data_IF_524266566308
#
_entry.id   IF_524266566308
#
_cell.length_a   1.000
_cell.length_b   1.000
_cell.length_c   1.000
_cell.angle_alpha   90.00
_cell.angle_beta   90.00
_cell.angle_gamma   90.00
#
_symmetry.space_group_name_H-M   'P 1'
#
loop_
_entity.id
_entity.type
_entity.pdbx_description
1 polymer ?
#
# COMPACT_ATOMS: atom_id res chain seq x y z
N UNK A 1 48.62 -12.45 5.38
CA UNK A 1 48.05 -10.92 4.95
C UNK A 1 46.71 -10.99 5.90
N UNK A 2 45.81 -10.40 6.41
CA UNK A 2 44.62 -10.40 6.94
C UNK A 2 43.60 -9.99 5.82
N UNK A 3 42.88 -10.78 5.58
CA UNK A 3 41.70 -10.48 4.80
C UNK A 3 41.34 -8.82 4.55
N UNK A 4 41.11 -8.41 5.95
CA UNK A 4 40.61 -6.52 5.91
C UNK A 4 41.60 -5.58 5.55
N UNK A 5 43.40 -6.32 5.30
CA UNK A 5 44.00 -5.06 5.03
C UNK A 5 43.90 -3.93 3.82
N UNK A 6 43.45 -4.58 3.06
CA UNK A 6 43.17 -4.12 1.30
C UNK A 6 42.30 -2.71 1.93
N UNK A 7 41.40 -2.93 2.82
CA UNK A 7 40.23 -1.88 2.83
C UNK A 7 41.74 -0.51 3.36
N UNK A 8 42.30 -0.71 3.96
CA UNK A 8 43.12 0.58 4.32
C UNK A 8 44.85 0.47 3.85
N UNK A 9 44.36 0.12 2.48
CA UNK A 9 45.74 0.11 1.70
C UNK A 9 47.16 -0.58 1.81
N UNK A 10 46.51 -1.85 2.29
CA UNK A 10 47.85 -2.68 2.85
C UNK A 10 48.27 -2.23 4.32
N UNK A 11 48.05 -1.73 4.66
CA UNK A 11 48.54 -1.30 6.08
C UNK A 11 48.37 -2.04 7.26
N UNK A 12 49.51 -2.95 7.82
CA UNK A 12 48.77 -3.81 8.78
C UNK A 12 48.67 -2.61 10.25
N UNK A 13 47.92 -2.67 11.01
CA UNK A 13 47.65 -1.78 12.23
C UNK A 13 46.97 -0.62 11.99
N UNK A 14 46.76 0.01 12.98
CA UNK A 14 45.29 1.16 12.77
C UNK A 14 45.76 1.81 13.85
N UNK A 15 46.25 3.45 13.25
CA UNK A 15 46.61 4.02 14.07
C UNK A 15 45.23 4.73 14.96
N UNK A 16 45.79 5.46 15.94
CA UNK A 16 44.30 6.17 16.67
C UNK A 16 43.91 7.18 15.72
N UNK A 17 42.83 7.66 15.48
CA UNK A 17 42.39 8.97 15.23
C UNK A 17 42.77 10.11 15.38
N UNK A 18 43.14 10.61 14.61
CA UNK A 18 43.55 12.50 15.03
C UNK A 18 42.86 13.44 15.25
N UNK A 19 43.25 13.84 16.52
CA UNK A 19 42.30 14.71 17.12
C UNK A 19 42.53 16.25 15.95
N UNK A 20 41.51 16.74 15.63
CA UNK A 20 41.37 18.14 15.18
C UNK A 20 40.79 19.05 15.65
N UNK A 21 42.15 19.82 15.49
CA UNK A 21 42.19 21.50 16.54
C UNK A 21 41.04 22.36 16.75
N UNK A 22 40.45 21.85 15.67
CA UNK A 22 38.81 22.61 15.83
C UNK A 22 37.67 21.70 16.10
N UNK A 23 37.01 21.52 17.27
CA UNK A 23 36.19 20.86 17.07
C UNK A 23 34.29 21.40 16.97
N UNK A 24 34.37 22.65 16.66
CA UNK A 24 33.52 23.28 15.41
C UNK A 24 33.49 23.83 14.69
N UNK A 25 32.95 24.21 13.70
CA UNK A 25 32.86 25.02 12.45
C UNK A 25 33.50 26.32 13.03
N UNK A 26 34.60 27.02 11.95
CA UNK A 26 35.37 27.99 12.24
C UNK A 26 34.66 29.29 11.17
N UNK A 27 33.90 28.70 10.13
CA UNK A 27 33.56 29.65 9.01
C UNK A 27 32.29 29.23 9.06
N UNK A 28 31.37 30.08 8.18
CA UNK A 28 29.97 29.55 7.73
C UNK A 28 29.74 28.72 6.26
N UNK A 29 29.24 27.74 6.45
CA UNK A 29 29.34 27.32 4.50
C UNK A 29 29.18 28.01 4.00
N UNK A 30 30.22 26.88 2.77
CA UNK A 30 29.82 27.30 1.06
C UNK A 30 29.17 27.36 0.49
N UNK A 31 28.86 27.84 -0.30
CA UNK A 31 27.40 27.83 -1.37
C UNK A 31 27.06 26.63 -1.85
N UNK A 32 28.12 26.13 -2.11
CA UNK A 32 27.94 24.09 -2.31
C UNK A 32 27.33 23.60 -1.20
N UNK A 33 28.11 23.92 -0.40
CA UNK A 33 27.49 22.92 0.94
C UNK A 33 26.07 23.01 1.66
N UNK A 34 25.63 24.52 1.41
CA UNK A 34 24.64 25.02 1.89
C UNK A 34 23.69 24.68 0.68
N UNK A 35 23.57 24.68 -0.40
CA UNK A 35 23.01 23.43 -1.56
C UNK A 35 22.87 22.40 -1.41
N UNK A 36 23.81 21.49 -0.80
CA UNK A 36 23.47 20.11 -0.15
C UNK A 36 22.63 20.08 1.27
N UNK A 37 22.96 20.75 1.94
CA UNK A 37 22.18 20.90 3.20
C UNK A 37 20.72 21.21 2.97
N UNK A 38 20.00 22.27 1.86
CA UNK A 38 19.12 22.67 1.55
C UNK A 38 18.63 21.87 0.52
N UNK A 39 19.03 20.56 -0.26
CA UNK A 39 18.60 19.48 -0.79
C UNK A 39 18.56 18.03 0.21
N UNK A 40 19.09 18.08 1.55
CA UNK A 40 18.59 17.20 2.03
C UNK A 40 16.89 17.82 3.23
N UNK A 41 16.37 16.82 2.55
CA UNK A 41 14.38 17.54 3.33
C UNK A 41 15.27 16.50 4.85
N UNK A 42 15.03 17.58 6.21
CA UNK A 42 15.86 17.36 7.04
C UNK A 42 14.70 18.19 7.62
N UNK A 43 14.00 17.62 8.87
CA UNK A 43 12.83 18.10 9.85
C UNK A 43 11.65 17.35 10.07
N UNK A 44 10.76 18.22 10.43
CA UNK A 44 9.33 17.87 10.11
C UNK A 44 9.00 18.43 8.48
N UNK A 45 7.63 17.41 7.83
CA UNK A 45 7.09 18.50 6.73
C UNK A 45 6.68 19.24 6.99
N UNK A 46 5.89 20.27 5.58
CA UNK A 46 5.24 21.66 5.97
C UNK A 46 3.73 21.25 6.70
N UNK A 47 2.88 21.37 6.83
CA UNK A 47 1.47 21.40 7.91
C UNK A 47 1.62 20.36 8.81
N UNK A 48 2.64 19.23 9.23
CA UNK A 48 2.97 18.29 10.10
C UNK A 48 2.97 19.21 10.83
N UNK A 49 2.42 19.38 12.89
CA UNK A 49 2.32 19.92 13.68
C UNK A 49 3.80 19.46 14.41
N UNK A 50 4.72 20.23 14.95
CA UNK A 50 5.80 20.17 15.40
C UNK A 50 5.60 19.48 17.14
N UNK A 51 6.30 18.84 17.71
CA UNK A 51 5.95 18.37 18.89
C UNK A 51 6.35 19.34 19.81
N UNK A 52 5.30 19.13 21.21
CA UNK A 52 5.66 20.68 22.58
C UNK A 52 6.08 19.62 23.28
N UNK A 53 7.85 20.64 24.02
CA UNK A 53 8.34 20.06 24.83
C UNK A 53 8.43 21.29 25.82
N UNK A 54 8.42 20.75 27.08
CA UNK A 54 8.16 22.07 28.18
C UNK A 54 7.61 23.37 27.99
N UNK A 55 6.45 23.07 27.40
CA UNK A 55 5.46 24.49 26.43
C UNK A 55 6.16 25.01 25.63
N UNK A 56 7.00 24.72 24.95
CA UNK A 56 8.19 25.63 23.45
C UNK A 56 7.61 24.82 22.04
N UNK A 57 6.77 25.04 21.02
CA UNK A 57 7.23 24.41 20.15
C UNK A 57 8.73 23.90 19.43
N UNK A 58 8.67 22.89 19.18
CA UNK A 58 10.39 22.46 18.59
C UNK A 58 10.00 23.11 17.35
N UNK A 59 11.27 23.95 16.79
CA UNK A 59 11.73 24.35 15.44
C UNK A 59 11.36 23.14 14.26
N UNK A 60 10.57 23.23 13.22
CA UNK A 60 10.49 22.46 12.02
C UNK A 60 11.78 22.02 11.46
N UNK A 61 12.82 22.81 11.30
CA UNK A 61 14.23 22.78 11.13
C UNK A 61 15.22 23.18 11.85
N UNK A 62 16.43 21.79 11.90
CA UNK A 62 17.40 22.06 12.91
C UNK A 62 18.02 23.50 13.04
N UNK A 63 18.43 24.43 14.09
CA UNK A 63 18.82 25.70 13.83
C UNK A 63 20.56 25.04 13.54
N UNK A 64 21.59 26.61 12.38
CA UNK A 64 22.27 26.32 12.12
C UNK A 64 23.53 26.38 12.85
N UNK A 65 24.41 25.26 12.57
CA UNK A 65 25.93 25.02 13.86
C UNK A 65 26.29 26.90 14.29
N UNK A 66 26.54 27.05 15.45
CA UNK A 66 27.02 28.34 15.15
C UNK A 66 28.53 27.94 15.48
N UNK A 67 29.44 28.85 14.49
CA UNK A 67 30.31 28.90 14.09
C UNK A 67 31.35 30.05 14.82
N UNK A 68 32.42 29.45 15.32
CA UNK A 68 33.61 30.52 16.36
C UNK A 68 34.66 30.96 15.47
N UNK A 69 35.02 32.24 14.69
CA UNK A 69 36.45 32.75 14.06
C UNK A 69 37.62 32.58 14.51
N UNK A 70 38.48 31.95 13.91
CA UNK A 70 39.83 31.91 14.41
C UNK A 70 40.16 33.44 15.21
N UNK A 71 40.22 34.10 14.27
CA UNK A 71 40.35 35.53 15.06
C UNK A 71 39.24 35.63 16.54
N UNK A 72 38.16 35.04 16.78
CA UNK A 72 37.67 35.28 17.95
C UNK A 72 38.33 34.54 18.77
N UNK A 73 38.80 33.59 18.12
CA UNK A 73 39.36 31.79 19.16
C UNK A 73 40.77 33.03 19.57
N UNK A 74 41.60 33.27 18.68
CA UNK A 74 42.57 33.96 19.19
C UNK A 74 42.78 34.89 20.30
N UNK A 75 41.47 35.82 20.53
CA UNK A 75 41.45 37.19 21.21
C UNK A 75 41.21 36.35 22.77
N UNK A 76 40.67 35.23 22.47
CA UNK A 76 40.49 33.87 24.10
C UNK A 76 41.55 33.64 24.34
N UNK A 77 42.83 33.34 23.73
CA UNK A 77 44.11 32.81 24.20
C UNK A 77 44.56 33.87 25.15
N UNK A 78 44.58 33.24 26.65
CA UNK A 78 45.29 33.42 27.65
C UNK A 78 47.21 33.95 27.44
N UNK A 79 47.53 35.40 27.14
CA UNK A 79 48.75 35.57 27.71
C UNK A 79 49.64 35.27 29.12
N UNK A 80 50.32 35.47 29.23
CA UNK A 80 51.11 35.98 30.47
C UNK A 80 51.17 37.84 30.15
N UNK A 81 50.71 38.21 31.31
CA UNK A 81 50.72 39.74 31.84
C UNK A 81 51.52 40.10 31.28
N UNK A 82 53.14 39.56 31.47
CA UNK A 82 54.42 40.40 31.24
C UNK A 82 54.87 40.00 29.91
N UNK A 83 55.90 40.70 29.90
CA UNK A 83 56.51 41.11 28.05
C UNK A 83 57.60 40.14 28.43
N UNK A 84 58.26 39.18 26.98
CA UNK A 84 59.18 38.61 27.11
C UNK A 84 60.40 39.06 27.82
N UNK A 85 60.62 40.36 27.74
CA UNK A 85 61.76 41.34 28.34
C UNK A 85 61.40 40.97 30.05
N UNK A 86 60.49 41.66 30.38
CA UNK A 86 59.93 41.85 32.00
C UNK A 86 60.21 40.04 32.47
N UNK A 87 59.76 39.61 31.79
CA UNK A 87 60.41 37.60 32.31
C UNK A 87 61.74 37.85 32.47
N UNK A 88 62.68 38.17 31.61
CA UNK A 88 64.05 38.00 32.56
C UNK A 88 64.76 38.40 33.09
N UNK A 89 63.89 39.06 33.78
CA UNK A 89 64.26 39.72 35.67
C UNK A 89 63.58 39.21 36.41
N UNK A 90 62.81 38.13 36.76
CA UNK A 90 62.21 37.22 37.33
C UNK A 90 63.04 36.25 37.93
N UNK A 91 63.56 35.59 38.95
CA UNK A 91 63.91 34.19 39.36
C UNK A 91 63.71 33.32 38.17
N UNK A 92 64.86 32.38 38.18
CA UNK A 92 65.34 31.44 37.15
C UNK A 92 63.78 30.84 36.78
N UNK A 93 63.13 30.13 38.08
CA UNK A 93 62.33 28.64 37.85
C UNK A 93 60.68 29.83 37.62
N UNK A 94 60.65 31.34 38.52
CA UNK A 94 59.57 31.94 37.22
C UNK A 94 59.37 32.22 36.03
N UNK A 95 60.73 32.71 35.63
CA UNK A 95 61.12 33.19 34.11
C UNK A 95 60.65 32.22 33.17
N UNK A 96 61.10 30.82 33.75
CA UNK A 96 60.92 29.56 33.16
C UNK A 96 59.22 28.74 32.61
N UNK A 97 58.75 29.42 33.71
CA UNK A 97 57.59 28.95 33.93
C UNK A 97 56.26 29.97 32.55
N UNK A 98 56.42 31.48 33.11
CA UNK A 98 55.94 32.14 32.11
C UNK A 98 56.40 32.21 30.58
N UNK A 99 57.87 31.83 30.46
CA UNK A 99 58.31 31.80 28.95
C UNK A 99 57.64 30.50 28.29
N UNK A 100 57.55 29.69 29.13
CA UNK A 100 56.69 28.27 28.74
C UNK A 100 55.51 28.24 28.66
N UNK A 101 54.88 29.75 29.59
CA UNK A 101 53.48 29.72 29.07
C UNK A 101 53.10 30.47 28.03
N UNK A 102 53.44 31.65 27.63
CA UNK A 102 54.00 32.14 26.47
C UNK A 102 54.27 31.57 25.27
N UNK A 103 55.01 30.99 25.24
CA UNK A 103 55.50 29.85 23.99
C UNK A 103 54.56 28.73 23.89
N UNK A 104 53.68 28.40 24.85
CA UNK A 104 52.11 27.35 24.59
C UNK A 104 51.09 28.08 23.78
N UNK A 105 50.65 29.65 24.09
CA UNK A 105 50.15 30.65 24.02
C UNK A 105 50.44 30.77 22.12
N UNK A 106 51.67 31.09 22.10
CA UNK A 106 52.14 31.59 20.74
C UNK A 106 51.78 30.41 19.86
N UNK A 107 52.56 29.24 20.11
CA UNK A 107 52.27 27.93 19.18
C UNK A 107 50.88 27.46 18.89
N UNK A 108 49.90 27.83 19.52
CA UNK A 108 48.57 27.59 19.84
C UNK A 108 47.99 28.80 18.90
N UNK A 109 48.40 29.98 18.83
CA UNK A 109 48.10 30.83 18.23
C UNK A 109 48.32 30.37 16.53
N UNK A 110 49.69 29.78 16.66
CA UNK A 110 49.74 29.79 15.14
C UNK A 110 49.60 28.12 14.67
N UNK A 111 49.35 27.33 15.51
CA UNK A 111 48.10 26.11 14.99
C UNK A 111 46.63 26.33 14.51
N UNK A 112 46.50 27.39 15.08
CA UNK A 112 45.03 28.09 14.63
C UNK A 112 45.34 28.44 13.26
N UNK A 113 46.38 29.82 12.81
CA UNK A 113 46.05 30.35 11.93
C UNK A 113 46.70 29.56 10.82
N UNK A 114 47.71 28.33 11.00
CA UNK A 114 47.95 27.09 9.77
C UNK A 114 46.90 26.12 9.55
N UNK A 115 45.65 25.87 10.93
CA UNK A 115 44.73 24.99 10.38
C UNK A 115 43.73 25.72 9.86
N UNK A 116 43.76 27.09 9.69
CA UNK A 116 43.00 28.05 8.74
C UNK A 116 43.52 27.71 7.36
N UNK A 117 44.77 28.27 7.26
CA UNK A 117 45.11 28.50 6.04
C UNK A 117 45.22 26.92 4.97
N UNK A 118 45.20 25.79 5.63
CA UNK A 118 44.98 24.31 5.51
C UNK A 118 43.56 24.11 5.05
N UNK A 119 42.53 24.77 5.46
CA UNK A 119 41.02 24.09 5.67
C UNK A 119 40.53 25.29 4.46
N UNK A 120 41.04 26.33 4.10
CA UNK A 120 40.92 26.90 3.05
C UNK A 120 41.64 26.78 1.64
N UNK A 121 42.69 25.84 1.57
CA UNK A 121 43.29 25.02 0.56
C UNK A 121 42.26 23.59 0.55
N UNK A 122 41.72 23.23 0.92
CA UNK A 122 40.48 21.84 0.88
C UNK A 122 39.57 22.53 0.10
N UNK A 123 38.96 23.72 1.02
CA UNK A 123 37.75 23.93 0.37
C UNK A 123 37.61 24.53 -1.51
N UNK A 124 38.98 25.34 -1.22
CA UNK A 124 39.46 25.36 -2.84
C UNK A 124 39.45 24.68 -3.75
N UNK A 125 40.21 23.27 -3.24
CA UNK A 125 40.55 21.62 -4.02
C UNK A 125 39.00 21.01 -4.21
N UNK A 126 38.17 21.18 -2.91
CA UNK A 126 36.53 21.26 -3.37
C UNK A 126 35.64 21.04 -4.83
N UNK A 127 36.16 22.73 -4.18
CA UNK A 127 35.27 23.39 -5.90
C UNK A 127 35.88 23.37 -7.15
N UNK A 128 36.99 23.17 -6.81
CA UNK A 128 37.84 22.86 -8.38
C UNK A 128 37.82 21.41 -8.87
N UNK A 129 37.35 20.89 -7.92
CA UNK A 129 36.99 19.57 -8.16
C UNK A 129 35.58 18.63 -8.42
N UNK A 130 34.63 19.82 -7.61
CA UNK A 130 33.28 19.76 -8.06
C UNK A 130 32.85 20.70 -9.77
N UNK A 131 33.65 21.69 -9.95
CA UNK A 131 33.99 22.11 -11.01
C UNK A 131 34.47 21.73 -12.46
N UNK A 132 35.66 20.77 -12.25
CA UNK A 132 36.08 19.25 -12.99
C UNK A 132 34.59 18.38 -13.10
N UNK A 133 34.15 18.17 -11.86
CA UNK A 133 33.15 16.96 -12.26
C UNK A 133 31.60 17.45 -13.14
N UNK A 134 31.38 19.24 -12.64
CA UNK A 134 30.10 19.17 -13.85
C UNK A 134 30.65 19.23 -15.19
N UNK A 135 32.20 19.89 -15.47
CA UNK A 135 32.25 19.74 -16.53
C UNK A 135 32.04 18.77 -17.55
N UNK A 136 32.99 17.74 -16.58
CA UNK A 136 32.67 15.96 -17.40
C UNK A 136 31.51 15.93 -17.89
N UNK A 137 30.41 15.86 -16.34
CA UNK A 137 29.09 15.42 -16.69
C UNK A 137 28.27 16.34 -18.28
N UNK A 138 28.60 17.90 -18.34
CA UNK A 138 28.22 18.06 -19.41
C UNK A 138 28.96 18.00 -20.75
N UNK A 139 30.09 17.56 -20.83
CA UNK A 139 30.36 17.38 -21.71
C UNK A 139 30.38 15.51 -22.69
N UNK A 140 29.91 14.78 -21.16
CA UNK A 140 29.51 13.64 -21.28
C UNK A 140 28.33 13.62 -21.97
N UNK A 141 27.13 14.07 -20.92
CA UNK A 141 25.86 14.43 -21.90
C UNK A 141 26.29 15.43 -23.75
N UNK A 142 26.63 15.92 -23.74
CA UNK A 142 27.11 16.68 -25.20
C UNK A 142 27.39 15.39 -26.06
N UNK A 143 28.40 14.55 -25.57
CA UNK A 143 29.17 13.23 -26.28
C UNK A 143 27.92 12.59 -26.80
N UNK A 144 27.12 12.15 -25.86
CA UNK A 144 25.34 11.52 -25.77
C UNK A 144 24.53 11.87 -26.52
N UNK A 145 24.33 13.27 -26.94
CA UNK A 145 23.73 13.90 -27.80
C UNK A 145 24.27 13.96 -29.20
N UNK A 146 26.03 14.10 -29.36
CA UNK A 146 26.77 14.20 -30.43
C UNK A 146 26.15 12.66 -31.31
N UNK A 147 26.74 11.64 -30.61
CA UNK A 147 27.01 10.03 -30.61
C UNK A 147 25.46 9.95 -31.80
N UNK A 148 24.56 11.06 -32.11
CA UNK A 148 23.75 11.04 -32.88
C UNK A 148 23.48 9.94 -34.52
N UNK A 149 24.26 9.75 -35.05
CA UNK A 149 25.37 8.60 -35.94
C UNK A 149 25.05 7.64 -35.82
N UNK A 150 25.53 6.83 -34.51
CA UNK A 150 25.57 5.66 -34.30
C UNK A 150 24.23 5.11 -33.81
N UNK A 151 23.30 6.06 -33.01
CA UNK A 151 21.41 7.08 -32.50
C UNK A 151 21.58 6.08 -33.80
N UNK A 152 21.23 6.29 -34.67
CA UNK A 152 20.59 6.87 -36.05
C UNK A 152 20.60 4.85 -37.35
N UNK A 153 21.95 4.51 -36.20
CA UNK A 153 22.19 2.96 -37.11
C UNK A 153 21.65 2.13 -36.74
N UNK A 154 21.25 2.01 -35.04
CA UNK A 154 20.45 1.17 -34.74
C UNK A 154 19.09 1.03 -34.76
N UNK A 155 18.98 -0.62 -34.78
CA UNK A 155 16.97 -0.44 -34.88
C UNK A 155 16.15 0.03 -34.01
N UNK A 156 15.50 0.97 -34.22
CA UNK A 156 15.07 1.65 -33.77
C UNK A 156 13.48 1.11 -33.17
N UNK A 157 13.05 0.43 -32.12
CA UNK A 157 11.80 0.42 -31.48
C UNK A 157 10.86 1.56 -31.11
N UNK A 158 11.23 2.54 -31.47
CA UNK A 158 10.78 3.88 -31.15
C UNK A 158 9.04 3.99 -31.19
N UNK A 159 8.35 3.28 -32.07
CA UNK A 159 6.98 3.05 -31.94
C UNK A 159 6.51 2.54 -31.23
N UNK A 160 7.44 1.57 -30.74
CA UNK A 160 6.54 0.41 -29.39
C UNK A 160 6.79 1.07 -28.45
N UNK A 161 7.74 1.61 -28.02
CA UNK A 161 8.12 2.24 -27.28
C UNK A 161 7.14 3.44 -26.80
N UNK A 162 6.19 4.12 -27.52
CA UNK A 162 5.96 5.38 -27.69
C UNK A 162 4.54 5.17 -27.82
N UNK A 163 3.88 3.90 -28.30
CA UNK A 163 2.54 3.15 -28.11
C UNK A 163 2.77 3.36 -27.08
N UNK A 164 3.52 2.94 -25.97
CA UNK A 164 3.09 2.06 -24.55
C UNK A 164 2.59 0.41 -24.94
N UNK A 165 3.50 -0.17 -23.81
CA UNK A 165 3.01 -1.61 -23.90
C UNK A 165 1.39 -1.70 -23.28
N UNK A 166 0.48 -0.68 -22.95
CA UNK A 166 -0.59 -0.73 -22.41
C UNK A 166 -1.55 0.08 -22.89
N UNK A 167 -2.52 -0.20 -24.01
CA UNK A 167 -3.71 0.63 -24.56
C UNK A 167 -4.49 0.82 -23.67
N UNK A 168 -4.61 1.94 -23.25
CA UNK A 168 -5.90 2.91 -22.50
C UNK A 168 -6.87 2.65 -23.38
N UNK A 169 -8.30 1.76 -22.11
CA UNK A 169 -9.42 2.33 -22.76
C UNK A 169 -10.24 3.21 -22.91
N UNK A 170 -10.50 3.44 -23.98
CA UNK A 170 -11.12 4.97 -24.25
C UNK A 170 -12.49 4.97 -23.00
N UNK A 171 -13.05 6.30 -22.76
CA UNK A 171 -14.31 6.94 -22.06
C UNK A 171 -15.60 5.69 -22.28
N UNK A 172 -15.89 5.46 -23.78
CA UNK A 172 -16.84 4.68 -23.96
C UNK A 172 -16.73 3.45 -23.71
N UNK A 173 -15.55 2.42 -24.27
CA UNK A 173 -15.27 1.37 -23.24
C UNK A 173 -15.41 1.10 -21.83
N UNK A 174 -15.35 2.06 -21.16
CA UNK A 174 -14.81 2.31 -19.80
C UNK A 174 -16.43 2.12 -19.25
N UNK A 175 -17.64 2.88 -20.04
CA UNK A 175 -18.61 3.12 -19.73
C UNK A 175 -19.38 1.98 -20.10
N UNK A 176 -18.96 1.40 -21.18
CA UNK A 176 -20.16 0.19 -21.72
C UNK A 176 -19.42 -0.96 -20.52
N UNK A 177 -18.28 -1.12 -20.20
CA UNK A 177 -17.73 -2.25 -18.91
C UNK A 177 -18.29 -2.08 -17.47
N UNK A 178 -18.68 -0.82 -17.44
CA UNK A 178 -19.06 0.24 -15.56
C UNK A 178 -20.84 -0.81 -16.06
N UNK A 179 -21.59 -0.37 -17.61
CA UNK A 179 -22.86 -0.83 -17.58
C UNK A 179 -23.26 -2.50 -17.31
N UNK A 180 -21.89 -3.36 -18.04
CA UNK A 180 -21.98 -4.70 -17.96
C UNK A 180 -21.97 -4.94 -16.58
N UNK A 181 -21.21 -4.60 -15.76
CA UNK A 181 -20.76 -4.61 -13.96
C UNK A 181 -22.08 -4.75 -13.34
N UNK A 182 -22.46 -3.55 -13.69
CA UNK A 182 -23.81 -3.16 -13.17
C UNK A 182 -25.03 -4.10 -13.48
N UNK A 183 -25.18 -4.32 -14.50
CA UNK A 183 -26.12 -5.75 -15.36
C UNK A 183 -25.78 -6.91 -14.13
N UNK A 184 -24.48 -7.20 -14.33
CA UNK A 184 -23.93 -8.73 -13.97
C UNK A 184 -24.37 -8.45 -12.53
N UNK A 185 -24.27 -7.38 -11.94
CA UNK A 185 -24.75 -7.67 -10.02
C UNK A 185 -26.36 -7.53 -9.96
N UNK A 186 -27.14 -6.52 -11.11
CA UNK A 186 -28.47 -6.59 -10.47
C UNK A 186 -29.00 -8.52 -10.75
N UNK A 187 -28.02 -8.63 -11.91
CA UNK A 187 -28.70 -10.21 -12.29
C UNK A 187 -28.60 -11.11 -11.00
N UNK A 188 -27.57 -11.20 -10.55
CA UNK A 188 -27.07 -12.18 -9.26
C UNK A 188 -28.11 -11.71 -7.85
N UNK A 189 -28.30 -10.18 -7.73
CA UNK A 189 -29.34 -9.96 -7.04
C UNK A 189 -30.70 -10.30 -7.01
N UNK A 190 -31.22 -10.23 -8.56
CA UNK A 190 -32.27 -10.19 -8.88
C UNK A 190 -32.61 -12.12 -8.59
N UNK A 191 -31.82 -12.79 -8.92
CA UNK A 191 -31.15 -13.92 -8.69
C UNK A 191 -32.11 -14.92 -7.47
N UNK A 192 -30.87 -13.73 -6.25
CA UNK A 192 -30.81 -14.23 -4.98
C UNK A 192 -32.40 -13.97 -4.37
N UNK A 193 -33.26 -13.12 -5.07
CA UNK A 193 -34.34 -12.36 -4.66
C UNK A 193 -35.28 -13.44 -5.30
N UNK A 194 -34.93 -14.39 -6.18
CA UNK A 194 -36.16 -14.98 -6.76
C UNK A 194 -36.37 -16.58 -6.08
N UNK A 195 -34.89 -16.84 -5.79
CA UNK A 195 -34.10 -17.88 -5.01
C UNK A 195 -35.24 -18.00 -3.43
N UNK A 196 -34.75 -16.58 -2.40
CA UNK A 196 -35.88 -16.23 -1.49
C UNK A 196 -37.23 -16.22 -1.68
N UNK A 197 -37.88 -16.13 -2.96
CA UNK A 197 -39.19 -16.26 -2.93
C UNK A 197 -39.81 -17.37 -3.15
N UNK A 198 -38.95 -17.98 -4.14
CA UNK A 198 -39.60 -19.44 -4.19
C UNK A 198 -39.71 -20.00 -2.89
N UNK A 199 -37.93 -19.93 -1.65
CA UNK A 199 -38.58 -20.80 -0.42
C UNK A 199 -39.53 -20.33 0.25
N UNK A 200 -39.96 -18.84 0.05
CA UNK A 200 -41.46 -18.43 1.16
C UNK A 200 -42.56 -19.46 0.29
N UNK A 201 -42.64 -19.05 -0.67
CA UNK A 201 -43.75 -19.65 -1.65
C UNK A 201 -43.68 -21.60 -1.25
N UNK A 202 -42.51 -22.49 -0.99
CA UNK A 202 -42.32 -23.47 -0.53
C UNK A 202 -43.18 -23.03 0.78
N UNK A 203 -42.66 -22.31 1.85
CA UNK A 203 -42.90 -22.31 3.30
C UNK A 203 -44.84 -21.89 3.20
N UNK A 204 -45.29 -20.98 2.33
CA UNK A 204 -46.34 -20.75 2.30
C UNK A 204 -47.52 -22.21 1.91
N UNK A 205 -46.84 -22.93 0.57
CA UNK A 205 -47.29 -24.19 0.45
C UNK A 205 -47.89 -25.17 1.22
N UNK A 206 -46.51 -25.07 2.54
CA UNK A 206 -46.24 -26.16 3.17
C UNK A 206 -46.97 -25.68 4.57
N UNK A 207 -47.44 -24.22 5.08
CA UNK A 207 -47.75 -23.94 5.84
C UNK A 207 -49.42 -24.69 5.94
N UNK A 208 -49.84 -25.04 5.18
CA UNK A 208 -51.32 -25.37 5.16
C UNK A 208 -51.32 -26.98 5.96
N UNK A 209 -49.61 -27.53 6.31
CA UNK A 209 -49.69 -28.68 6.64
C UNK A 209 -48.97 -28.31 8.56
N UNK A 210 -48.74 -26.97 8.88
CA UNK A 210 -48.12 -26.41 10.13
C UNK A 210 -49.58 -26.69 11.17
N UNK A 211 -49.69 -27.35 12.41
CA UNK A 211 -50.16 -27.40 13.25
C UNK A 211 -50.28 -26.07 13.64
N UNK A 212 -51.05 -24.85 13.78
CA UNK A 212 -51.60 -23.68 14.23
C UNK A 212 -52.10 -23.65 15.90
N UNK A 213 -53.17 -24.17 15.97
CA UNK A 213 -54.18 -24.18 16.83
C UNK A 213 -54.06 -25.72 17.55
N UNK A 214 -54.81 -25.07 18.52
CA UNK A 214 -54.82 -26.58 19.18
C UNK A 214 -55.93 -27.96 19.16
N UNK A 215 -57.11 -27.24 18.31
CA UNK A 215 -57.76 -28.47 17.60
C UNK A 215 -56.97 -29.22 16.15
N UNK A 216 -56.08 -28.10 15.54
CA UNK A 216 -55.24 -28.45 14.40
C UNK A 216 -54.30 -30.03 14.99
N UNK A 217 -53.84 -29.43 16.68
CA UNK A 217 -52.99 -30.49 17.43
C UNK A 217 -53.92 -31.77 17.38
N UNK A 218 -54.71 -31.53 18.40
CA UNK A 218 -55.81 -32.98 18.30
C UNK A 218 -55.93 -34.04 16.88
N UNK A 219 -56.49 -33.10 15.83
CA UNK A 219 -56.73 -34.14 14.81
C UNK A 219 -55.57 -34.38 13.72
N UNK A 220 -53.93 -33.88 14.29
CA UNK A 220 -52.93 -34.15 13.76
C UNK A 220 -52.56 -35.31 14.73
N UNK A 221 -53.10 -35.37 16.19
CA UNK A 221 -52.32 -36.83 16.81
C UNK A 221 -52.96 -37.97 16.39
N UNK A 222 -54.65 -38.06 16.40
CA UNK A 222 -55.72 -38.70 16.18
C UNK A 222 -54.93 -39.71 14.68
N UNK A 223 -54.61 -38.52 13.47
CA UNK A 223 -53.92 -39.18 12.21
C UNK A 223 -52.49 -39.96 12.50
N UNK A 224 -51.96 -38.90 13.04
CA UNK A 224 -50.56 -39.66 13.50
C UNK A 224 -50.71 -41.11 13.61
N UNK A 225 -51.52 -41.45 14.69
CA UNK A 225 -51.39 -42.48 16.11
C UNK A 225 -52.13 -43.71 15.11
N UNK A 226 -53.37 -42.92 14.43
CA UNK A 226 -54.68 -44.26 13.93
C UNK A 226 -54.22 -44.29 12.13
N UNK A 227 -54.16 -43.53 11.61
CA UNK A 227 -53.98 -43.45 10.17
C UNK A 227 -52.81 -43.75 9.74
N UNK A 228 -51.57 -42.86 10.14
CA UNK A 228 -50.25 -43.32 9.73
C UNK A 228 -49.38 -44.22 10.29
N UNK A 229 -49.91 -44.78 11.33
CA UNK A 229 -49.36 -46.10 12.33
C UNK A 229 -48.18 -46.79 11.52
N UNK A 230 -48.84 -47.29 10.13
CA UNK A 230 -48.21 -48.35 9.19
C UNK A 230 -47.58 -47.94 8.16
N UNK A 231 -47.30 -46.51 7.81
CA UNK A 231 -46.35 -45.66 6.72
C UNK A 231 -44.80 -45.45 7.83
N UNK A 232 -45.09 -45.28 9.30
CA UNK A 232 -44.37 -45.03 10.04
C UNK A 232 -43.07 -46.25 10.23
N UNK A 233 -44.18 -47.48 10.56
CA UNK A 233 -43.42 -49.01 10.40
C UNK A 233 -42.81 -49.42 8.76
N UNK A 234 -42.79 -48.65 8.05
CA UNK A 234 -42.75 -48.89 6.39
C UNK A 234 -41.05 -47.89 6.63
N UNK A 235 -41.42 -47.04 6.95
CA UNK A 235 -40.23 -46.07 7.19
C UNK A 235 -39.09 -46.42 7.59
N UNK A 236 -39.10 -47.05 8.76
CA UNK A 236 -37.98 -47.51 9.59
C UNK A 236 -37.22 -49.07 9.37
N UNK A 237 -37.93 -49.68 8.09
CA UNK A 237 -37.30 -50.49 7.63
C UNK A 237 -35.78 -50.53 6.88
N UNK A 238 -34.99 -51.12 6.97
CA UNK A 238 -33.66 -51.01 6.17
C UNK A 238 -33.80 -51.18 4.43
N UNK A 239 -33.13 -50.33 3.88
CA UNK A 239 -33.03 -49.71 3.02
C UNK A 239 -33.07 -51.48 1.59
N UNK A 240 -32.20 -51.92 2.08
CA UNK A 240 -32.36 -53.75 1.90
C UNK A 240 -33.84 -54.21 1.88
N UNK A 241 -35.04 -54.32 2.45
CA UNK A 241 -36.05 -54.74 2.85
C UNK A 241 -36.84 -53.85 2.39
N UNK A 242 -36.75 -52.64 1.86
CA UNK A 242 -37.50 -51.71 0.94
C UNK A 242 -37.12 -52.01 -0.72
N UNK A 243 -36.18 -52.36 -0.79
CA UNK A 243 -35.29 -52.47 -2.39
C UNK A 243 -36.07 -54.47 -2.84
N UNK A 244 -36.02 -55.31 -1.48
CA UNK A 244 -36.82 -56.42 -1.79
C UNK A 244 -38.10 -56.61 -2.13
N UNK A 245 -38.94 -55.39 -1.17
CA UNK A 245 -40.69 -55.15 -1.91
C UNK A 245 -41.03 -54.16 -3.04
N UNK A 246 -41.34 -54.81 -3.87
CA UNK A 246 -41.92 -54.94 -5.17
C UNK A 246 -42.78 -53.71 -5.08
N UNK A 247 -44.03 -53.80 -4.09
CA UNK A 247 -44.72 -52.29 -3.80
C UNK A 247 -43.83 -50.84 -3.65
N UNK A 248 -42.84 -50.96 -2.65
CA UNK A 248 -42.15 -49.48 -2.19
C UNK A 248 -41.13 -49.24 -3.38
N UNK A 249 -40.79 -49.74 -4.52
CA UNK A 249 -40.73 -49.43 -5.93
C UNK A 249 -41.32 -48.40 -6.32
N UNK A 250 -42.67 -48.66 -6.57
CA UNK A 250 -43.97 -47.92 -7.25
C UNK A 250 -44.25 -46.89 -6.71
N UNK A 251 -44.02 -46.80 -4.84
CA UNK A 251 -44.37 -45.98 -4.21
C UNK A 251 -43.33 -44.87 -4.33
N UNK A 252 -41.38 -45.38 -4.70
CA UNK A 252 -41.01 -44.13 -4.66
C UNK A 252 -41.07 -43.84 -6.34
N UNK A 253 -40.96 -44.49 -7.17
CA UNK A 253 -41.15 -44.57 -8.43
C UNK A 253 -42.54 -42.81 -8.63
N UNK A 254 -43.45 -42.98 -8.23
CA UNK A 254 -44.54 -41.87 -8.46
C UNK A 254 -44.11 -40.59 -7.80
N UNK A 255 -43.40 -40.83 -6.61
CA UNK A 255 -42.78 -39.57 -5.61
C UNK A 255 -41.60 -38.78 -6.40
N UNK A 256 -41.09 -39.66 -7.29
CA UNK A 256 -39.60 -38.89 -8.15
C UNK A 256 -40.47 -38.34 -9.22
N UNK A 257 -41.47 -39.43 -9.78
CA UNK A 257 -42.18 -38.51 -10.95
C UNK A 257 -42.77 -37.33 -10.97
N UNK A 258 -43.42 -37.42 -9.76
CA UNK A 258 -43.99 -36.03 -9.30
C UNK A 258 -42.90 -35.02 -8.77
N UNK A 259 -41.53 -35.09 -8.19
CA UNK A 259 -40.80 -34.34 -8.31
C UNK A 259 -40.49 -34.04 -9.88
N UNK A 260 -40.41 -34.80 -10.95
CA UNK A 260 -39.59 -34.22 -12.33
C UNK A 260 -40.83 -33.61 -12.75
N UNK A 261 -41.85 -34.28 -12.84
CA UNK A 261 -42.90 -33.21 -13.35
C UNK A 261 -43.25 -31.29 -12.77
N UNK A 262 -42.92 -31.71 -11.33
CA UNK A 262 -42.94 -30.07 -10.86
C UNK A 262 -41.56 -29.46 -11.34
N UNK A 263 -40.61 -30.00 -10.95
CA UNK A 263 -39.47 -29.30 -11.89
C UNK A 263 -39.73 -29.03 -13.32
N UNK A 264 -40.08 -29.68 -14.37
CA UNK A 264 -40.55 -29.37 -15.38
C UNK A 264 -41.17 -28.46 -15.64
N UNK A 265 -42.12 -28.08 -15.07
CA UNK A 265 -43.68 -27.74 -15.13
C UNK A 265 -43.81 -25.84 -14.62
N UNK A 266 -42.33 -26.05 -13.35
CA UNK A 266 -42.09 -24.88 -12.79
C UNK A 266 -43.20 -24.99 -11.22
N UNK A 267 -43.59 -26.12 -11.00
CA UNK A 267 -45.17 -25.92 -9.81
C UNK A 267 -43.97 -26.76 -8.95
N UNK A 268 -44.68 -26.19 -7.40
CA UNK A 268 -44.15 -26.97 -5.97
C UNK A 268 -45.39 -27.89 -5.49
N UNK A 269 -45.16 -29.25 -5.84
CA UNK A 269 -46.11 -30.24 -4.88
C UNK A 269 -47.31 -30.37 -5.41
N UNK A 270 -47.72 -29.60 -7.06
CA UNK A 270 -48.48 -30.06 -7.76
C UNK A 270 -49.11 -28.27 -7.37
N UNK A 271 -48.50 -28.02 -7.00
CA UNK A 271 -49.17 -26.37 -6.80
C UNK A 271 -48.54 -25.38 -7.67
N UNK A 272 -48.79 -24.10 -8.09
CA UNK A 272 -48.23 -22.91 -8.69
C UNK A 272 -46.86 -22.64 -7.84
N UNK A 273 -45.74 -22.63 -9.16
CA UNK A 273 -44.35 -22.45 -8.48
C UNK A 273 -44.33 -20.43 -8.97
N UNK A 274 -43.33 -20.12 -8.91
CA UNK A 274 -43.00 -18.49 -8.82
C UNK A 274 -43.34 -18.03 -9.98
N UNK A 275 -42.68 -18.59 -11.30
CA UNK A 275 -42.86 -18.44 -12.45
C UNK A 275 -44.16 -18.10 -12.90
N UNK A 276 -45.32 -18.91 -12.72
CA UNK A 276 -46.64 -18.73 -12.76
C UNK A 276 -47.40 -17.99 -12.26
N UNK A 277 -46.84 -17.21 -11.06
CA UNK A 277 -47.15 -16.71 -9.56
C UNK A 277 -47.28 -15.30 -10.22
N UNK A 278 -45.66 -14.74 -10.70
CA UNK A 278 -45.30 -14.03 -11.42
C UNK A 278 -46.43 -13.34 -12.21
N UNK A 279 -45.85 -14.57 -13.51
CA UNK A 279 -46.88 -14.13 -14.41
C UNK A 279 -48.86 -13.70 -14.51
N UNK A 280 -48.99 -14.29 -13.84
CA UNK A 280 -50.51 -13.97 -13.00
C UNK A 280 -50.59 -12.18 -12.54
N UNK A 281 -49.56 -12.04 -11.37
CA UNK A 281 -49.73 -10.56 -11.15
C UNK A 281 -49.46 -9.57 -12.15
N UNK A 282 -48.39 -10.03 -13.15
CA UNK A 282 -47.57 -8.85 -14.04
C UNK A 282 -48.55 -8.90 -15.33
N UNK A 283 -49.87 -9.87 -15.15
CA UNK A 283 -50.92 -9.27 -16.22
C UNK A 283 -50.65 -10.36 -17.63
N UNK A 284 -49.11 -10.55 -17.65
CA UNK A 284 -48.83 -11.00 -19.09
C UNK A 284 -48.97 -12.21 -19.58
N UNK A 285 -49.74 -13.32 -18.36
CA UNK A 285 -50.48 -14.54 -18.89
C UNK A 285 -51.90 -14.04 -19.64
N UNK A 286 -52.15 -12.74 -19.13
CA UNK A 286 -53.70 -12.01 -19.67
C UNK A 286 -53.25 -11.86 -21.22
N UNK A 287 -52.39 -11.05 -20.83
CA UNK A 287 -51.67 -10.50 -22.63
C UNK A 287 -51.55 -11.48 -23.51
N UNK A 288 -50.58 -12.55 -23.09
CA UNK A 288 -50.51 -13.55 -24.19
C UNK A 288 -51.65 -14.49 -24.57
N UNK A 289 -52.37 -14.70 -23.49
CA UNK A 289 -54.02 -15.42 -23.34
C UNK A 289 -54.70 -14.66 -25.18
N UNK A 290 -54.83 -13.12 -24.50
CA UNK A 290 -55.47 -12.40 -25.56
C UNK A 290 -54.66 -12.63 -27.68
N UNK A 291 -53.76 -12.63 -27.00
CA UNK A 291 -52.80 -12.37 -28.29
C UNK A 291 -53.05 -13.81 -29.06
N UNK A 292 -53.27 -14.94 -28.41
CA UNK A 292 -53.05 -16.62 -28.81
C UNK A 292 -54.25 -16.19 -29.31
N UNK A 293 -56.01 -15.65 -28.72
CA UNK A 293 -56.83 -16.00 -28.89
C UNK A 293 -57.03 -15.26 -30.71
N UNK A 294 -56.29 -13.78 -30.21
CA UNK A 294 -56.59 -13.12 -31.70
C UNK A 294 -55.27 -13.59 -33.01
N UNK A 295 -54.61 -14.37 -32.48
CA UNK A 295 -53.90 -15.39 -33.60
C UNK A 295 -54.61 -16.23 -34.45
N UNK A 296 -55.51 -17.47 -33.39
CA UNK A 296 -56.37 -18.06 -33.63
C UNK A 296 -57.54 -17.97 -34.48
N UNK A 297 -58.25 -16.66 -34.04
CA UNK A 297 -59.29 -16.29 -34.70
C UNK A 297 -58.61 -15.46 -36.12
N UNK A 298 -57.86 -15.38 -36.56
CA UNK A 298 -56.86 -14.11 -37.80
C UNK A 298 -56.44 -15.62 -38.48
N UNK A 299 -55.90 -17.02 -37.90
CA UNK A 299 -56.16 -17.92 -39.07
C UNK A 299 -56.89 -18.87 -39.33
N UNK A 300 -58.42 -18.24 -39.13
CA UNK A 300 -59.50 -19.15 -39.07
C UNK A 300 -60.74 -18.42 -40.48
N UNK A 301 -59.67 -17.02 -40.97
CA UNK A 301 -60.32 -16.24 -42.19
C UNK A 301 -59.32 -16.42 -43.59
#
# INVERSE_FOLDING_TARGET
>A
MGKGVLKYGGKSGILPKTKAIFHRPIRPLNEIELQKEKAQESGYAEGVPTPKINGKHLPRQQPPRKYITVEDRIKHIKYPPMSLREMNDLPAEERDAYKRAYYRAEFLKEAYLEEEKRLKRIDELKESVHEKEMAKQRQFEEERKADSSVIASLPTMQKILEQGLIRKRTPEEQELLKEQRKLNRRSKELHEKEMKAQKLLELYHSAAKFITTEEQLEEAIYRAFEVDAGKFESAQTSIETKLLSRSAGYMVGEVNELKITDAVLGQIDGKPGLEQVKDVLSGTREQTKRQAQLNLSNEIY
#
